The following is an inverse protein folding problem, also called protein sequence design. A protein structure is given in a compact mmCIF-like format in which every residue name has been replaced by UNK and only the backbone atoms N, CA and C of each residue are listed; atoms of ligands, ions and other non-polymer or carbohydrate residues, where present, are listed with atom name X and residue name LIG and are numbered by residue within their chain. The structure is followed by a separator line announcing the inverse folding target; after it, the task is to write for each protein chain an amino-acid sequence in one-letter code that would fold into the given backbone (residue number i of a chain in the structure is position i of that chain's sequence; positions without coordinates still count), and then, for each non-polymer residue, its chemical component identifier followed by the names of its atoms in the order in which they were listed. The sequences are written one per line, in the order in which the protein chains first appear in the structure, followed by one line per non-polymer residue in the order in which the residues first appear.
data_IF_017682579712
#
_entry.id   IF_017682579712
#
_cell.length_a   1.000
_cell.length_b   1.000
_cell.length_c   1.000
_cell.angle_alpha   90.00
_cell.angle_beta   90.00
_cell.angle_gamma   90.00
#
_symmetry.space_group_name_H-M   'P 1'
#
loop_
_entity.id
_entity.type
_entity.pdbx_description
1 polymer ?
#
# COMPACT_ATOMS: atom_id res chain seq x y z
N UNK A 1 -0.06 29.51 11.04
CA UNK A 1 0.35 28.15 11.00
C UNK A 1 -0.50 27.16 9.72
N UNK A 2 0.02 26.19 8.79
CA UNK A 2 -0.78 25.71 7.54
C UNK A 2 -0.90 24.42 8.60
N UNK A 3 -2.40 24.15 7.95
CA UNK A 3 -3.26 23.00 8.30
C UNK A 3 -2.17 21.42 8.52
N UNK A 4 -2.26 20.84 9.75
CA UNK A 4 -1.70 19.62 9.79
C UNK A 4 -1.89 18.63 8.69
N UNK A 5 -1.11 17.92 7.42
CA UNK A 5 -2.11 17.32 6.47
C UNK A 5 -2.42 15.83 6.76
N UNK A 6 -3.40 15.70 6.50
CA UNK A 6 -3.50 14.13 6.52
C UNK A 6 -3.05 13.10 5.41
N UNK A 7 -2.16 12.55 6.40
CA UNK A 7 -1.38 11.31 5.00
C UNK A 7 -2.54 10.09 5.61
N UNK A 8 -2.47 9.51 3.73
CA UNK A 8 -3.01 7.99 3.86
C UNK A 8 -1.51 7.00 3.36
N UNK A 9 -1.86 5.81 4.01
CA UNK A 9 -0.62 5.08 3.36
C UNK A 9 -1.61 3.52 3.25
N UNK A 10 -1.18 3.74 2.03
CA UNK A 10 -1.37 1.86 1.35
C UNK A 10 -0.52 1.08 0.87
N UNK A 11 -0.59 0.34 2.14
CA UNK A 11 0.44 -0.64 2.15
C UNK A 11 0.67 -2.21 3.11
N UNK A 12 0.81 -3.15 2.84
CA UNK A 12 1.44 -4.07 3.82
C UNK A 12 1.71 -3.69 5.45
N UNK A 13 0.38 -3.79 6.05
CA UNK A 13 1.22 -3.61 7.99
C UNK A 13 2.06 -3.80 8.42
N UNK A 14 2.49 -4.94 7.69
CA UNK A 14 3.64 -6.35 8.44
C UNK A 14 5.01 -5.30 7.72
N UNK A 15 5.16 -5.15 6.71
CA UNK A 15 6.18 -4.32 5.96
C UNK A 15 6.93 -3.57 6.99
N UNK A 16 7.43 -3.70 6.86
CA UNK A 16 9.00 -2.95 7.78
C UNK A 16 9.01 -1.46 7.42
N UNK A 17 8.95 -1.28 6.50
CA UNK A 17 9.14 -0.12 5.70
C UNK A 17 8.31 0.86 5.85
N UNK A 18 7.04 -0.02 6.08
CA UNK A 18 5.15 1.29 6.08
C UNK A 18 5.58 1.36 7.63
N UNK A 19 6.32 -0.01 8.64
CA UNK A 19 6.15 0.59 10.17
C UNK A 19 7.21 1.62 10.30
N UNK A 20 8.33 1.82 9.70
CA UNK A 20 9.77 2.61 10.17
C UNK A 20 8.95 3.74 9.48
N UNK A 21 8.32 3.82 8.65
CA UNK A 21 7.68 5.23 7.94
C UNK A 21 6.95 6.28 8.82
N UNK A 22 5.99 4.93 9.30
CA UNK A 22 5.15 5.73 10.14
C UNK A 22 6.04 5.94 11.49
N UNK A 23 6.75 5.29 12.01
CA UNK A 23 7.12 5.73 13.15
C UNK A 23 8.02 7.16 13.20
N UNK A 24 8.87 7.37 12.02
CA UNK A 24 9.59 8.45 11.78
C UNK A 24 8.51 9.59 11.66
N UNK A 25 7.46 9.59 10.90
CA UNK A 25 6.51 10.60 10.44
C UNK A 25 6.13 11.39 11.88
N UNK A 26 5.74 10.28 12.96
CA UNK A 26 5.11 10.47 14.00
C UNK A 26 6.35 11.43 15.17
N UNK A 27 7.38 10.81 14.73
CA UNK A 27 8.48 10.98 15.48
C UNK A 27 8.60 12.64 15.05
N UNK A 28 8.26 12.98 13.74
CA UNK A 28 8.57 14.55 13.26
C UNK A 28 7.41 15.66 13.82
N UNK A 29 6.39 15.16 14.36
CA UNK A 29 5.39 15.64 15.36
C UNK A 29 4.19 15.99 14.44
N UNK A 30 4.41 15.16 13.25
CA UNK A 30 2.95 15.07 12.25
C UNK A 30 1.74 13.91 13.21
N UNK A 31 0.71 13.97 12.42
CA UNK A 31 -0.53 13.20 13.13
C UNK A 31 -0.53 11.78 12.16
N UNK A 32 -0.42 10.81 12.89
CA UNK A 32 -0.76 9.58 12.39
C UNK A 32 -1.05 9.08 11.41
N UNK A 33 -0.72 8.41 10.27
CA UNK A 33 -0.75 8.15 9.02
C UNK A 33 -2.09 7.41 9.28
N UNK A 34 -3.42 7.54 8.29
CA UNK A 34 -4.27 6.21 8.10
C UNK A 34 -3.41 5.33 7.02
N UNK A 35 -3.62 4.23 8.16
CA UNK A 35 -2.66 2.72 6.98
C UNK A 35 -3.81 2.65 6.48
N UNK A 36 -3.82 2.02 5.31
CA UNK A 36 -4.78 1.40 4.38
C UNK A 36 -4.10 0.03 3.67
N UNK A 37 -5.14 -0.95 4.17
CA UNK A 37 -4.60 -2.42 3.89
C UNK A 37 -4.94 -2.30 2.58
N UNK A 38 -4.29 -2.80 1.60
CA UNK A 38 -4.49 -3.52 0.21
C UNK A 38 -5.71 -4.11 -0.23
N UNK A 39 -5.82 -5.35 1.11
CA UNK A 39 -7.31 -5.99 0.67
C UNK A 39 -8.27 -5.30 0.75
N UNK A 40 -8.44 -3.91 1.26
CA UNK A 40 -9.25 -3.02 1.84
C UNK A 40 -9.73 -1.67 1.42
N UNK A 41 -8.46 -1.83 -0.35
CA UNK A 41 -8.11 -0.73 -1.27
C UNK A 41 -9.69 -0.51 -1.95
N UNK A 42 -10.21 -1.74 -2.60
CA UNK A 42 -11.46 -1.78 -2.84
C UNK A 42 -13.12 -1.35 -2.75
N UNK A 43 -12.58 -1.21 -0.79
CA UNK A 43 -13.81 -0.75 -0.52
C UNK A 43 -13.94 0.38 0.80
N UNK A 44 -12.65 0.97 0.77
CA UNK A 44 -12.07 2.02 1.48
C UNK A 44 -11.74 3.28 0.87
N UNK A 45 -12.71 4.48 0.94
CA UNK A 45 -12.20 5.61 -0.01
C UNK A 45 -11.36 6.40 1.23
N UNK A 46 -10.27 6.64 1.56
CA UNK A 46 -9.48 7.31 2.80
C UNK A 46 -9.96 8.61 2.39
N UNK A 47 -10.31 9.31 3.79
CA UNK A 47 -10.46 10.53 3.39
C UNK A 47 -9.31 11.43 4.49
N UNK A 48 -8.19 11.27 3.07
CA UNK A 48 -6.93 12.26 3.23
C UNK A 48 -6.91 13.14 2.34
N UNK A 49 -5.69 13.89 2.97
CA UNK A 49 -5.19 15.34 1.59
C UNK A 49 -4.15 14.43 0.72
N UNK A 50 -3.33 13.59 1.36
CA UNK A 50 -2.42 12.75 0.61
C UNK A 50 -2.73 11.64 0.89
N UNK A 51 -2.15 10.82 -0.62
CA UNK A 51 -2.23 9.36 -0.42
C UNK A 51 -0.76 9.10 -1.19
N UNK A 52 0.07 7.85 0.19
CA UNK A 52 1.15 7.43 -0.22
C UNK A 52 0.66 6.00 -0.88
N UNK A 53 1.39 5.37 -1.88
CA UNK A 53 1.36 3.93 -2.50
C UNK A 53 2.83 3.21 -2.19
N UNK A 54 3.00 2.10 -1.10
CA UNK A 54 4.26 1.67 -1.20
C UNK A 54 3.44 0.26 -1.85
N UNK A 55 4.88 -0.57 -2.17
CA UNK A 55 5.02 -1.46 -3.06
C UNK A 55 4.45 -2.87 -1.21
N UNK A 56 3.47 -3.90 -1.55
CA UNK A 56 3.07 -4.61 -0.89
C UNK A 56 4.12 -5.68 -0.42
N UNK A 57 5.00 -5.59 -1.00
CA UNK A 57 6.13 -6.73 -0.67
C UNK A 57 5.89 -8.24 -1.37
N UNK A 58 6.14 -8.84 -0.41
CA UNK A 58 5.93 -10.38 -0.49
C UNK A 58 4.93 -10.53 -0.04
N UNK A 59 4.00 -10.71 -0.02
CA UNK A 59 2.56 -11.13 0.39
C UNK A 59 1.61 -11.62 -0.28
N UNK A 60 1.81 -12.85 0.35
CA UNK A 60 0.79 -14.53 -1.25
C UNK A 60 -0.29 -14.11 -0.37
N UNK A 61 -0.94 -13.47 0.60
CA UNK A 61 -2.53 -13.26 0.66
C UNK A 61 -3.39 -12.31 -0.34
N UNK A 62 -2.35 -11.04 -0.35
CA UNK A 62 -2.38 -10.01 -1.33
C UNK A 62 -2.89 -10.34 -3.16
N UNK A 63 -1.88 -11.30 -3.19
CA UNK A 63 -1.40 -12.40 -4.37
C UNK A 63 -2.47 -12.78 -4.65
N UNK A 64 -2.77 -13.87 -3.85
CA UNK A 64 -3.87 -14.88 -4.08
C UNK A 64 -5.27 -13.99 -4.52
N UNK A 65 -5.60 -12.95 -3.52
CA UNK A 65 -6.44 -11.91 -3.69
C UNK A 65 -6.62 -11.48 -4.94
N UNK A 66 -5.60 -10.78 -5.55
CA UNK A 66 -5.75 -10.44 -6.78
C UNK A 66 -5.79 -11.64 -7.86
N UNK A 67 -5.22 -12.82 -7.97
CA UNK A 67 -5.88 -13.53 -8.82
C UNK A 67 -7.35 -14.37 -8.78
N UNK A 68 -8.13 -13.97 -7.02
CA UNK A 68 -9.05 -14.59 -7.51
C UNK A 68 -10.06 -13.28 -8.13
N UNK A 69 -9.40 -12.13 -8.28
CA UNK A 69 -10.38 -10.87 -8.64
C UNK A 69 -10.34 -10.94 -10.27
N UNK A 70 -9.60 -12.40 -11.05
CA UNK A 70 -9.04 -12.19 -12.45
C UNK A 70 -8.01 -11.96 -12.72
N UNK A 71 -6.99 -11.51 -11.75
CA UNK A 71 -5.69 -11.80 -11.91
C UNK A 71 -5.13 -12.62 -12.49
N UNK A 72 -4.28 -12.27 -14.18
CA UNK A 72 -4.05 -13.89 -14.45
C UNK A 72 -2.86 -14.83 -13.95
N UNK A 73 -2.98 -16.16 -13.91
CA UNK A 73 -2.30 -16.57 -13.30
C UNK A 73 -1.24 -16.89 -14.64
N UNK A 74 0.03 -16.28 -13.76
CA UNK A 74 1.44 -16.45 -15.12
C UNK A 74 1.78 -15.25 -15.79
N UNK A 75 2.59 -14.38 -15.00
CA UNK A 75 4.05 -13.96 -15.60
C UNK A 75 5.17 -14.90 -15.31
N UNK A 76 4.29 -16.49 -15.59
CA UNK A 76 5.62 -17.70 -15.26
C UNK A 76 6.35 -17.55 -16.95
N UNK A 77 7.21 -16.92 -16.91
CA UNK A 77 7.91 -17.01 -18.40
C UNK A 77 8.05 -15.46 -18.77
N UNK A 78 7.72 -14.39 -17.99
CA UNK A 78 8.30 -13.12 -18.27
C UNK A 78 9.36 -12.50 -17.55
N UNK A 79 10.34 -12.17 -18.19
CA UNK A 79 11.33 -11.24 -17.53
C UNK A 79 10.86 -9.96 -17.36
N UNK A 80 11.71 -9.41 -15.61
CA UNK A 80 11.42 -8.31 -15.04
C UNK A 80 11.37 -7.40 -16.17
N UNK A 81 10.19 -6.84 -16.32
CA UNK A 81 9.47 -5.82 -17.34
C UNK A 81 8.77 -6.18 -18.63
N UNK A 82 8.57 -7.06 -18.65
CA UNK A 82 7.35 -7.68 -19.80
C UNK A 82 5.96 -7.56 -19.66
N UNK A 83 5.59 -7.04 -19.94
CA UNK A 83 3.63 -7.60 -19.95
C UNK A 83 3.12 -8.44 -21.33
N UNK A 84 2.12 -9.29 -21.06
CA UNK A 84 1.38 -9.70 -21.94
C UNK A 84 0.46 -9.25 -22.76
N UNK A 85 0.37 -9.00 -23.89
CA UNK A 85 -0.75 -7.88 -25.42
C UNK A 85 -1.79 -8.43 -24.50
#
# INVERSE_FOLDING_TARGET
MSKPVRLGLVGNPDNRRIRDFRARWVALGQPEPVLIDYLKLPTVAPCVDVLRLDSPGENAALAAHLMALGGSHRAEGLEHGELDD
#
